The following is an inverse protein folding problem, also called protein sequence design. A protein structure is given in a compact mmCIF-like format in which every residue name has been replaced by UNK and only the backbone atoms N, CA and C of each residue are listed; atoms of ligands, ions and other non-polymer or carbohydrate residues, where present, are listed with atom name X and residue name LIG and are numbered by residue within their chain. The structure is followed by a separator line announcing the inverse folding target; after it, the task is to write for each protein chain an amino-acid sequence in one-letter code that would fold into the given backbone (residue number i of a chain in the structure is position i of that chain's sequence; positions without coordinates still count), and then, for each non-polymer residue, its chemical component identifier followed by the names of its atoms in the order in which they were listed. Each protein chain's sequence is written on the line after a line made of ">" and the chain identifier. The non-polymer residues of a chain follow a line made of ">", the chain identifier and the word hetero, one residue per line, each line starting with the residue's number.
data_IF_275658048832
#
_entry.id   IF_275658048832
#
_cell.length_a   1.000
_cell.length_b   1.000
_cell.length_c   1.000
_cell.angle_alpha   90.00
_cell.angle_beta   90.00
_cell.angle_gamma   90.00
#
_symmetry.space_group_name_H-M   'P 1'
#
loop_
_entity.id
_entity.type
_entity.pdbx_description
1 polymer ?
#
# COMPACT_ATOMS: atom_id res chain seq x y z
N UNK A 1 52.94 -24.22 -19.19
CA UNK A 1 52.81 -22.97 -19.46
C UNK A 1 51.92 -22.20 -18.56
N UNK A 2 52.06 -20.95 -17.92
CA UNK A 2 51.05 -20.72 -16.69
C UNK A 2 50.29 -19.59 -17.78
N UNK A 3 48.77 -20.13 -17.45
CA UNK A 3 47.48 -19.79 -17.90
C UNK A 3 47.24 -18.15 -17.08
N UNK A 4 46.92 -17.26 -17.58
CA UNK A 4 46.48 -16.36 -17.42
C UNK A 4 45.33 -15.65 -17.45
N UNK A 5 44.57 -15.40 -16.22
CA UNK A 5 42.87 -15.27 -16.20
C UNK A 5 42.49 -14.17 -17.26
N UNK A 6 41.15 -14.36 -17.75
CA UNK A 6 40.52 -13.36 -18.78
C UNK A 6 40.45 -11.96 -18.15
N UNK A 7 40.17 -11.62 -16.84
CA UNK A 7 40.00 -10.67 -16.12
C UNK A 7 40.81 -10.02 -16.10
N UNK A 8 41.86 -10.67 -15.53
CA UNK A 8 43.40 -9.77 -15.73
C UNK A 8 44.25 -9.11 -17.08
N UNK A 9 43.28 -9.98 -17.98
CA UNK A 9 43.72 -9.38 -19.30
C UNK A 9 43.07 -8.64 -19.50
N UNK A 10 41.61 -8.26 -19.13
CA UNK A 10 40.58 -7.37 -19.55
C UNK A 10 41.05 -5.82 -18.79
N UNK A 11 41.64 -5.85 -17.22
CA UNK A 11 42.12 -5.12 -16.25
C UNK A 11 42.91 -4.33 -16.93
N UNK A 12 44.14 -5.09 -17.44
CA UNK A 12 45.29 -5.05 -17.82
C UNK A 12 44.96 -3.55 -19.24
N UNK A 13 44.03 -4.43 -20.06
CA UNK A 13 43.26 -3.23 -21.23
C UNK A 13 42.86 -2.40 -21.13
N UNK A 14 41.74 -2.25 -20.13
CA UNK A 14 41.64 -0.78 -19.49
C UNK A 14 42.60 0.25 -18.96
N UNK A 15 43.37 -0.16 -18.36
CA UNK A 15 44.75 0.39 -17.45
C UNK A 15 45.24 0.89 -19.38
N UNK A 16 45.61 0.40 -19.63
CA UNK A 16 46.15 0.37 -21.12
C UNK A 16 45.67 1.67 -22.03
N UNK A 17 43.98 1.17 -22.13
CA UNK A 17 43.42 2.59 -22.68
C UNK A 17 43.26 3.45 -22.21
N UNK A 18 43.13 3.53 -20.54
CA UNK A 18 43.09 4.61 -19.87
C UNK A 18 44.43 5.82 -20.02
N UNK A 19 45.54 4.92 -19.98
CA UNK A 19 46.78 5.75 -20.46
C UNK A 19 47.08 6.28 -21.03
N UNK A 20 46.40 5.74 -22.54
CA UNK A 20 46.64 6.01 -23.81
C UNK A 20 45.97 7.54 -23.66
N UNK A 21 44.77 7.50 -23.37
CA UNK A 21 43.53 8.66 -23.34
C UNK A 21 44.04 9.49 -22.24
N UNK A 22 45.05 9.17 -21.27
CA UNK A 22 45.59 10.32 -20.70
C UNK A 22 47.27 11.17 -21.33
N UNK A 23 47.54 9.91 -22.03
CA UNK A 23 48.67 11.08 -22.60
C UNK A 23 48.64 11.03 -24.18
N UNK A 24 48.52 10.22 -24.91
CA UNK A 24 48.24 10.46 -26.35
C UNK A 24 46.99 11.49 -26.91
N UNK A 25 45.81 11.52 -26.44
CA UNK A 25 44.93 12.76 -26.05
C UNK A 25 45.70 13.88 -26.39
N UNK A 26 46.24 13.72 -25.01
CA UNK A 26 46.64 15.66 -24.54
C UNK A 26 47.79 15.72 -25.63
N UNK A 27 48.70 15.13 -25.98
CA UNK A 27 49.76 15.45 -27.27
C UNK A 27 49.35 15.67 -28.63
N UNK A 28 47.95 14.88 -28.77
CA UNK A 28 47.49 15.01 -29.77
C UNK A 28 46.47 16.54 -30.12
N UNK A 29 46.00 16.72 -28.79
CA UNK A 29 45.35 18.41 -28.36
C UNK A 29 46.48 19.25 -28.62
N UNK A 30 47.69 18.94 -28.20
CA UNK A 30 48.42 20.10 -28.18
C UNK A 30 49.02 20.19 -29.39
N UNK A 31 48.52 19.11 -30.23
CA UNK A 31 49.57 19.51 -32.01
C UNK A 31 48.73 20.21 -32.65
N UNK A 32 47.48 20.75 -32.01
CA UNK A 32 46.68 21.67 -32.92
C UNK A 32 47.04 23.15 -32.61
N UNK A 33 47.19 23.98 -34.00
CA UNK A 33 47.36 25.29 -33.38
C UNK A 33 46.11 26.06 -32.50
N UNK A 34 46.41 26.90 -31.42
CA UNK A 34 45.72 27.51 -30.59
C UNK A 34 44.60 28.20 -31.34
N UNK A 35 43.66 27.72 -31.81
CA UNK A 35 42.21 28.18 -32.55
C UNK A 35 41.61 29.08 -31.88
N UNK A 36 41.43 30.40 -32.45
CA UNK A 36 41.02 31.89 -31.80
C UNK A 36 39.53 31.46 -31.24
N UNK A 37 38.85 32.26 -30.65
CA UNK A 37 37.58 31.17 -30.05
C UNK A 37 36.78 31.73 -30.18
N UNK A 38 36.40 31.17 -32.15
CA UNK A 38 34.87 31.83 -33.01
C UNK A 38 34.36 30.62 -32.15
N UNK A 39 32.35 31.64 -31.67
CA UNK A 39 31.44 31.18 -31.54
C UNK A 39 31.45 29.79 -30.45
N UNK A 40 30.84 30.45 -29.14
CA UNK A 40 31.27 29.27 -28.09
C UNK A 40 29.59 28.62 -28.09
N UNK A 41 29.05 27.71 -29.17
CA UNK A 41 27.93 27.03 -29.00
C UNK A 41 28.24 25.69 -28.15
N UNK A 42 29.97 25.13 -27.79
CA UNK A 42 29.99 24.34 -26.46
C UNK A 42 29.29 24.99 -25.28
N UNK A 43 29.55 25.65 -25.05
CA UNK A 43 28.97 26.41 -24.02
C UNK A 43 27.43 26.86 -23.67
N UNK A 44 26.62 26.96 -24.79
CA UNK A 44 25.04 26.82 -25.09
C UNK A 44 24.66 25.70 -25.41
N UNK A 45 25.35 24.24 -24.95
CA UNK A 45 25.25 23.13 -25.59
C UNK A 45 25.16 22.83 -24.47
N UNK A 46 26.51 23.22 -23.56
CA UNK A 46 26.67 23.04 -22.27
C UNK A 46 24.89 22.94 -21.62
N UNK A 47 25.12 24.33 -21.24
CA UNK A 47 24.18 24.79 -20.69
C UNK A 47 22.45 24.52 -21.21
N UNK A 48 22.44 24.00 -22.01
CA UNK A 48 20.96 23.55 -22.76
C UNK A 48 21.33 21.70 -22.36
N UNK A 49 21.90 21.28 -22.48
CA UNK A 49 22.16 19.95 -21.46
C UNK A 49 22.17 20.04 -19.95
N UNK A 50 22.53 20.79 -19.08
CA UNK A 50 22.57 21.09 -17.54
C UNK A 50 21.39 21.64 -17.17
N UNK A 51 20.12 22.23 -18.45
CA UNK A 51 18.79 22.27 -17.92
C UNK A 51 17.89 21.20 -18.17
N UNK A 52 18.62 20.70 -19.58
CA UNK A 52 17.34 19.25 -19.94
C UNK A 52 17.87 18.42 -18.42
N UNK A 53 18.96 18.16 -18.12
CA UNK A 53 19.10 17.67 -17.21
C UNK A 53 18.81 17.66 -16.00
N UNK A 54 18.74 18.95 -15.05
CA UNK A 54 18.24 19.67 -14.42
C UNK A 54 16.63 19.07 -14.22
N UNK A 55 15.68 19.50 -15.62
CA UNK A 55 14.26 18.70 -15.90
C UNK A 55 14.18 17.93 -15.49
N UNK A 56 15.04 16.47 -16.24
CA UNK A 56 14.51 15.44 -15.72
C UNK A 56 14.63 14.68 -14.37
N UNK A 57 15.92 15.19 -13.95
CA UNK A 57 15.97 15.23 -12.44
C UNK A 57 15.05 15.65 -11.15
N UNK A 58 14.39 16.99 -11.99
CA UNK A 58 13.28 17.38 -11.29
C UNK A 58 11.75 16.25 -11.69
N UNK A 59 11.56 15.90 -12.61
CA UNK A 59 10.57 14.97 -12.96
C UNK A 59 11.16 13.52 -11.91
N UNK A 60 12.28 13.24 -11.99
CA UNK A 60 12.18 11.88 -11.18
C UNK A 60 12.01 12.12 -10.29
N UNK A 61 12.80 13.22 -9.13
CA UNK A 61 12.51 13.84 -8.01
C UNK A 61 11.58 13.57 -7.91
N UNK A 62 10.21 14.08 -8.67
CA UNK A 62 8.53 13.91 -8.44
C UNK A 62 7.98 13.02 -8.44
N UNK A 63 8.27 11.71 -9.06
CA UNK A 63 8.31 10.29 -9.72
C UNK A 63 8.38 10.04 -8.08
N UNK A 64 9.93 9.88 -7.89
CA UNK A 64 9.84 9.29 -6.43
C UNK A 64 9.64 9.72 -5.10
N UNK A 65 8.97 11.00 -5.00
CA UNK A 65 7.92 11.48 -3.98
C UNK A 65 6.74 11.32 -3.77
N UNK A 66 6.25 11.26 -5.42
CA UNK A 66 5.36 9.83 -5.54
C UNK A 66 4.78 8.45 -5.30
N UNK A 67 6.00 7.51 -5.29
CA UNK A 67 6.59 6.35 -5.34
C UNK A 67 6.12 6.45 -3.35
N UNK A 68 6.89 7.16 -2.70
CA UNK A 68 6.80 7.18 -1.23
C UNK A 68 5.50 7.89 -0.56
N UNK A 69 4.92 8.59 -0.95
CA UNK A 69 3.20 9.08 -1.03
C UNK A 69 2.67 7.88 -1.04
N UNK A 70 2.76 7.17 -2.41
CA UNK A 70 1.91 5.72 -2.68
C UNK A 70 2.25 4.83 -1.59
N UNK A 71 3.35 4.38 -1.11
CA UNK A 71 3.71 3.04 0.05
C UNK A 71 3.22 3.61 1.57
N UNK A 72 3.43 4.85 1.60
CA UNK A 72 2.67 5.29 2.55
C UNK A 72 1.58 5.33 3.28
N UNK A 73 0.72 6.19 1.96
CA UNK A 73 -0.85 5.71 1.60
C UNK A 73 -1.14 4.16 1.92
N UNK A 74 -0.31 3.51 1.39
CA UNK A 74 -1.49 2.21 1.83
C UNK A 74 -0.93 1.32 2.64
N UNK A 75 -0.31 1.89 3.37
CA UNK A 75 -0.07 1.43 5.23
C UNK A 75 -0.90 1.82 5.79
N UNK A 76 -1.74 3.45 5.37
CA UNK A 76 -2.72 3.68 6.53
C UNK A 76 -4.39 3.33 5.37
N UNK A 77 -4.76 2.51 6.38
CA UNK A 77 -6.35 1.96 6.37
C UNK A 77 -7.07 2.51 5.41
N UNK A 78 -7.19 3.94 5.90
CA UNK A 78 -8.45 4.55 5.71
C UNK A 78 -7.87 5.41 4.10
N UNK A 79 -7.11 5.54 4.18
CA UNK A 79 -6.53 6.06 2.53
C UNK A 79 -6.12 4.82 1.41
N UNK A 80 -6.18 3.61 1.62
CA UNK A 80 -5.69 2.38 1.39
C UNK A 80 -7.72 1.71 0.85
N UNK A 81 -8.45 1.52 1.65
CA UNK A 81 -9.85 1.27 1.69
C UNK A 81 -10.28 2.18 0.25
N UNK A 82 -10.08 3.94 1.09
CA UNK A 82 -11.00 4.51 -0.25
C UNK A 82 -9.93 4.49 -1.27
N UNK A 83 -8.67 4.35 -2.10
CA UNK A 83 -8.35 3.54 -2.87
C UNK A 83 -8.63 2.57 -3.67
N UNK A 84 -8.86 1.80 -2.58
CA UNK A 84 -9.48 0.20 -3.51
C UNK A 84 -11.08 0.33 -4.10
N UNK A 85 -11.41 1.23 -2.68
CA UNK A 85 -12.66 1.57 -3.75
C UNK A 85 -12.88 2.55 -5.29
N UNK A 86 -11.71 3.19 -4.95
CA UNK A 86 -11.61 4.17 -6.17
C UNK A 86 -11.36 2.89 -6.89
N UNK A 87 -10.42 2.00 -7.23
CA UNK A 87 -10.19 1.06 -8.31
C UNK A 87 -11.34 0.18 -8.25
N UNK A 88 -12.14 -0.18 -7.66
CA UNK A 88 -13.63 -1.06 -7.90
C UNK A 88 -14.66 0.02 -8.53
N UNK A 89 -14.65 1.32 -8.44
CA UNK A 89 -15.89 2.17 -9.09
C UNK A 89 -15.09 2.90 -9.95
N UNK A 90 -13.91 2.93 -10.52
CA UNK A 90 -12.99 3.58 -11.36
C UNK A 90 -13.82 3.05 -12.76
N UNK A 91 -14.34 1.94 -13.00
CA UNK A 91 -14.92 1.77 -14.26
C UNK A 91 -16.11 3.06 -15.05
N UNK A 92 -16.72 3.87 -13.95
CA UNK A 92 -17.61 5.05 -14.37
C UNK A 92 -16.77 6.30 -14.76
N UNK A 93 -15.31 6.42 -14.31
CA UNK A 93 -14.69 7.82 -14.84
C UNK A 93 -13.74 7.46 -15.55
N UNK A 94 -13.64 6.38 -16.27
CA UNK A 94 -12.55 6.16 -17.21
C UNK A 94 -13.31 5.72 -18.56
N UNK A 95 -14.45 5.90 -18.54
CA UNK A 95 -15.44 5.31 -19.59
C UNK A 95 -15.56 6.88 -20.58
N UNK A 96 -14.54 6.75 -21.38
CA UNK A 96 -14.52 7.11 -22.63
C UNK A 96 -14.00 6.00 -23.73
N UNK A 97 -14.81 4.86 -24.51
CA UNK A 97 -14.81 3.98 -25.03
C UNK A 97 -13.52 4.02 -26.14
N UNK A 98 -12.91 3.04 -26.40
CA UNK A 98 -11.79 2.75 -27.16
C UNK A 98 -12.27 2.08 -28.59
N UNK A 99 -13.50 2.10 -29.05
CA UNK A 99 -14.25 1.43 -29.93
C UNK A 99 -13.25 2.02 -31.60
N UNK A 100 -12.37 1.44 -31.93
CA UNK A 100 -11.92 0.82 -33.37
C UNK A 100 -10.60 0.60 -33.76
N UNK A 101 -10.72 -0.54 -34.41
CA UNK A 101 -10.11 -1.01 -35.23
C UNK A 101 -8.71 -1.90 -34.47
N UNK A 102 -8.82 -3.22 -33.69
CA UNK A 102 -7.77 -4.28 -33.72
C UNK A 102 -8.43 -5.84 -34.52
N UNK A 103 -7.82 -6.34 -34.97
CA UNK A 103 -8.08 -7.98 -35.37
C UNK A 103 -9.34 -8.99 -34.25
N UNK A 104 -9.85 -10.02 -35.03
CA UNK A 104 -10.54 -10.75 -33.67
C UNK A 104 -10.20 -12.03 -33.81
N UNK A 105 -8.91 -12.70 -32.70
CA UNK A 105 -9.05 -13.51 -32.34
C UNK A 105 -8.40 -13.96 -31.04
N UNK A 106 -8.44 -13.96 -29.84
CA UNK A 106 -7.90 -15.31 -29.39
C UNK A 106 -9.81 -15.64 -28.13
N UNK A 107 -9.60 -16.95 -28.32
CA UNK A 107 -11.09 -17.42 -27.64
C UNK A 107 -10.79 -17.85 -25.83
N UNK A 108 -11.11 -17.07 -25.45
CA UNK A 108 -10.38 -17.42 -23.71
C UNK A 108 -11.54 -16.78 -23.04
N UNK A 109 -11.49 -16.98 -21.47
CA UNK A 109 -12.52 -16.51 -20.30
C UNK A 109 -12.10 -14.81 -20.12
N UNK A 110 -11.44 -14.27 -20.94
CA UNK A 110 -11.53 -12.47 -20.74
C UNK A 110 -12.01 -11.81 -21.64
N UNK A 111 -12.96 -12.53 -22.57
CA UNK A 111 -13.48 -12.16 -23.68
C UNK A 111 -14.50 -10.86 -23.05
N UNK A 112 -14.88 -10.57 -21.72
CA UNK A 112 -15.69 -9.89 -21.22
C UNK A 112 -15.14 -9.21 -20.15
N UNK A 113 -14.09 -9.15 -20.10
CA UNK A 113 -13.00 -7.70 -19.35
C UNK A 113 -12.70 -7.01 -19.96
N UNK A 114 -12.68 -5.44 -19.18
CA UNK A 114 -12.60 -4.38 -19.82
C UNK A 114 -11.42 -3.77 -19.81
N UNK A 115 -10.62 -3.69 -21.49
CA UNK A 115 -9.40 -3.39 -21.60
C UNK A 115 -8.80 -1.88 -21.73
N UNK A 116 -8.32 -0.97 -21.65
CA UNK A 116 -7.69 0.04 -21.32
C UNK A 116 -5.57 0.13 -21.64
N UNK A 117 -5.11 0.81 -22.39
CA UNK A 117 -4.00 1.30 -22.69
C UNK A 117 -3.48 2.62 -21.46
N UNK A 118 -2.87 1.79 -20.50
CA UNK A 118 -1.95 2.94 -19.51
C UNK A 118 -0.87 2.74 -19.73
N UNK A 119 0.05 3.72 -19.90
CA UNK A 119 1.93 3.84 -20.03
C UNK A 119 2.09 3.11 -21.46
N UNK A 120 1.48 3.24 -22.38
CA UNK A 120 1.33 2.93 -23.81
C UNK A 120 1.38 0.95 -23.88
N UNK A 121 0.69 0.57 -22.53
CA UNK A 121 0.58 -0.83 -22.54
C UNK A 121 -1.30 -1.31 -22.46
N UNK A 122 -1.79 -2.06 -23.26
CA UNK A 122 -2.84 -2.62 -22.76
C UNK A 122 -2.90 -3.55 -21.14
N UNK A 123 -4.21 -3.37 -20.81
CA UNK A 123 -3.77 -3.76 -19.58
C UNK A 123 -5.22 -4.12 -19.47
N UNK A 124 -6.55 -5.10 -18.59
CA UNK A 124 -7.35 -5.34 -17.97
C UNK A 124 -7.63 -4.26 -16.62
N UNK A 125 -8.86 -3.21 -16.78
CA UNK A 125 -9.18 -2.97 -15.64
C UNK A 125 -9.86 -3.82 -14.35
N UNK A 126 -10.50 -4.72 -14.44
CA UNK A 126 -10.92 -5.64 -13.88
C UNK A 126 -9.75 -6.50 -12.75
N UNK A 127 -8.68 -6.18 -13.13
CA UNK A 127 -7.42 -6.57 -12.34
C UNK A 127 -6.94 -5.87 -11.61
N UNK A 128 -7.22 -4.49 -11.91
CA UNK A 128 -6.25 -3.07 -11.10
C UNK A 128 -6.73 -3.57 -9.35
N UNK A 129 -7.48 -4.11 -9.13
CA UNK A 129 -7.89 -4.60 -7.55
C UNK A 129 -7.14 -5.34 -7.34
N UNK A 130 -6.71 -6.93 -8.01
CA UNK A 130 -5.86 -7.77 -7.54
C UNK A 130 -4.79 -7.12 -7.85
N UNK A 131 -3.83 -6.88 -8.86
CA UNK A 131 -2.29 -5.77 -8.87
C UNK A 131 -2.30 -5.05 -7.48
N UNK A 132 -3.16 -4.63 -7.43
CA UNK A 132 -2.94 -3.76 -5.64
C UNK A 132 -2.70 -5.05 -4.54
N UNK A 133 -4.02 -5.90 -4.51
CA UNK A 133 -4.06 -7.09 -3.75
C UNK A 133 -2.55 -7.59 -3.51
N UNK A 134 -1.88 -8.52 -5.05
CA UNK A 134 -0.78 -8.88 -5.29
C UNK A 134 0.04 -7.84 -4.75
N UNK A 135 0.83 -6.59 -5.07
CA UNK A 135 1.67 -5.97 -4.83
C UNK A 135 1.58 -5.55 -3.00
N UNK A 136 0.85 -5.66 -2.46
CA UNK A 136 0.66 -5.78 -1.35
C UNK A 136 0.90 -7.23 -0.39
N UNK A 137 0.78 -8.44 -1.15
CA UNK A 137 0.85 -9.18 -0.51
C UNK A 137 2.61 -9.55 -0.58
N UNK A 138 3.20 -9.27 -1.79
CA UNK A 138 4.49 -9.37 -2.34
C UNK A 138 5.20 -8.62 -1.45
N UNK A 139 5.06 -7.39 -0.84
CA UNK A 139 5.63 -6.58 0.08
C UNK A 139 5.41 -7.36 1.32
N UNK A 140 4.87 -7.85 1.96
CA UNK A 140 4.96 -8.82 2.73
C UNK A 140 5.29 -9.77 2.78
N UNK A 141 5.30 -10.60 1.75
CA UNK A 141 6.38 -11.49 1.53
C UNK A 141 7.73 -10.93 1.31
N UNK A 142 8.01 -9.77 0.77
CA UNK A 142 9.14 -9.61 0.78
C UNK A 142 9.92 -9.66 2.13
N UNK A 143 9.34 -8.54 3.19
CA UNK A 143 9.37 -8.53 4.58
C UNK A 143 9.26 -9.44 5.23
N UNK A 144 9.18 -10.59 5.59
CA UNK A 144 9.16 -11.90 5.48
C UNK A 144 10.76 -12.64 5.45
N UNK A 145 10.94 -12.73 4.11
CA UNK A 145 12.10 -13.26 3.04
C UNK A 145 13.57 -12.18 4.08
N UNK A 146 13.18 -11.03 4.14
CA UNK A 146 13.95 -10.01 4.68
C UNK A 146 14.22 -10.55 6.08
N UNK A 147 13.18 -10.41 7.21
CA UNK A 147 13.13 -10.90 8.49
C UNK A 147 13.82 -12.06 8.33
N UNK A 148 13.39 -13.15 7.01
CA UNK A 148 14.28 -14.85 7.72
C UNK A 148 15.89 -14.45 7.30
N UNK A 149 15.80 -13.52 6.48
CA UNK A 149 17.72 -12.92 6.32
C UNK A 149 18.12 -12.82 7.50
N UNK A 150 17.49 -11.80 8.53
CA UNK A 150 18.07 -11.44 9.68
C UNK A 150 17.99 -12.53 10.84
N UNK A 151 16.89 -13.39 10.69
CA UNK A 151 17.34 -14.24 11.66
C UNK A 151 17.82 -16.10 11.31
N UNK A 152 18.57 -15.71 9.84
CA UNK A 152 19.28 -16.47 9.50
C UNK A 152 21.00 -16.05 9.73
N UNK A 153 21.24 -14.58 10.03
CA UNK A 153 22.48 -14.19 10.54
C UNK A 153 22.69 -13.78 12.03
N UNK A 154 21.69 -14.16 12.77
CA UNK A 154 21.87 -14.91 14.15
C UNK A 154 21.53 -16.01 14.35
N UNK A 155 21.61 -17.14 13.41
CA UNK A 155 21.52 -18.64 13.63
C UNK A 155 20.07 -19.21 13.85
N UNK A 156 18.81 -18.63 13.94
CA UNK A 156 17.86 -18.67 14.32
C UNK A 156 17.14 -19.20 13.49
N UNK A 157 17.29 -18.91 11.84
CA UNK A 157 16.67 -19.53 11.02
C UNK A 157 16.26 -20.74 11.00
N UNK A 158 15.15 -21.41 11.19
CA UNK A 158 14.41 -22.87 10.68
C UNK A 158 14.11 -23.23 9.23
N UNK A 159 14.13 -24.41 9.38
CA UNK A 159 13.39 -25.33 8.42
C UNK A 159 11.58 -24.90 8.42
N UNK A 160 11.53 -24.59 10.21
CA UNK A 160 9.89 -23.82 9.71
C UNK A 160 10.07 -22.62 9.18
N UNK A 161 11.22 -21.82 9.50
CA UNK A 161 10.48 -20.30 8.34
C UNK A 161 10.69 -20.40 6.72
N UNK A 162 11.62 -21.63 6.58
CA UNK A 162 11.51 -22.00 5.12
C UNK A 162 10.67 -22.62 5.27
N UNK A 163 9.81 -23.78 5.67
CA UNK A 163 8.42 -24.35 5.22
C UNK A 163 7.01 -22.65 4.88
N UNK A 164 7.24 -21.96 6.31
CA UNK A 164 6.57 -20.40 6.37
C UNK A 164 6.63 -19.55 4.94
N UNK A 165 7.78 -19.43 4.71
CA UNK A 165 8.19 -18.64 3.47
C UNK A 165 7.68 -19.28 2.34
N UNK A 166 7.81 -20.78 2.06
CA UNK A 166 7.57 -21.36 0.71
C UNK A 166 5.75 -21.55 0.60
N UNK A 167 5.21 -21.46 1.65
CA UNK A 167 3.45 -21.99 1.81
C UNK A 167 3.04 -20.50 1.26
N UNK A 168 3.65 -19.25 1.92
CA UNK A 168 3.07 -18.01 1.58
C UNK A 168 3.56 -17.65 0.24
N UNK A 169 4.49 -18.07 -0.67
CA UNK A 169 4.63 -18.27 -2.29
C UNK A 169 3.68 -19.04 -2.96
N UNK A 170 3.13 -19.88 -2.26
CA UNK A 170 2.12 -20.98 -2.71
C UNK A 170 0.86 -20.73 -2.91
N UNK A 171 0.61 -19.36 -1.70
CA UNK A 171 -0.59 -18.94 -1.66
C UNK A 171 -0.20 -17.46 -2.48
N UNK A 172 0.26 -16.57 -2.90
CA UNK A 172 0.38 -15.94 -3.61
C UNK A 172 0.05 -16.13 -5.07
N UNK A 173 0.64 -17.28 -5.13
CA UNK A 173 1.32 -18.13 -6.42
C UNK A 173 -0.83 -18.57 -6.92
N UNK A 174 -1.08 -19.60 -6.23
CA UNK A 174 -2.82 -19.81 -6.32
C UNK A 174 -3.59 -18.58 -6.26
N UNK A 175 -3.64 -17.62 -5.57
CA UNK A 175 -4.49 -16.88 -5.72
C UNK A 175 -4.12 -15.63 -6.87
N UNK A 176 -3.44 -15.45 -7.50
CA UNK A 176 -2.89 -14.41 -8.40
C UNK A 176 -2.50 -15.28 -9.50
N UNK A 177 -1.63 -15.93 -9.79
CA UNK A 177 -0.90 -16.76 -10.85
C UNK A 177 -1.67 -17.68 -11.51
N UNK A 178 -2.18 -19.05 -10.45
CA UNK A 178 -2.34 -20.25 -11.02
C UNK A 178 -3.86 -20.26 -10.05
N UNK A 179 -4.79 -19.47 -9.92
CA UNK A 179 -6.06 -19.49 -9.86
C UNK A 179 -6.98 -20.53 -10.22
N UNK A 180 -7.29 -21.57 -8.93
CA UNK A 180 -8.75 -22.18 -9.62
C UNK A 180 -9.82 -21.82 -10.52
N UNK A 181 -9.84 -21.03 -9.81
CA UNK A 181 -11.37 -20.15 -10.26
C UNK A 181 -10.79 -19.16 -11.62
N UNK A 182 -11.73 -19.34 -12.92
CA UNK A 182 -11.43 -18.49 -14.12
C UNK A 182 -11.43 -16.69 -13.65
N UNK A 183 -10.40 -16.29 -14.39
CA UNK A 183 -9.11 -16.62 -15.44
C UNK A 183 -8.30 -16.65 -14.42
N UNK A 184 -7.48 -17.55 -15.09
CA UNK A 184 -6.44 -18.53 -14.16
C UNK A 184 -5.49 -17.33 -13.46
N UNK A 185 -4.93 -16.57 -14.73
CA UNK A 185 -3.99 -15.74 -14.14
C UNK A 185 -4.46 -14.42 -13.98
N UNK A 186 -4.80 -13.66 -12.34
CA UNK A 186 -5.59 -12.63 -12.08
C UNK A 186 -4.80 -11.00 -12.19
N UNK A 187 -3.52 -10.81 -12.86
CA UNK A 187 -3.06 -9.69 -12.59
C UNK A 187 -2.56 -9.35 -13.47
N UNK A 188 -1.80 -7.99 -14.19
CA UNK A 188 -2.13 -7.37 -15.77
C UNK A 188 0.08 -7.93 -15.66
N UNK A 189 -0.02 -8.70 -16.09
CA UNK A 189 1.55 -9.31 -16.06
C UNK A 189 1.49 -10.02 -17.71
N UNK A 190 2.49 -10.71 -18.15
CA UNK A 190 2.55 -11.55 -19.16
C UNK A 190 2.62 -13.12 -18.66
N UNK A 191 2.38 -14.18 -19.61
CA UNK A 191 2.02 -15.67 -19.32
C UNK A 191 3.48 -15.63 -18.78
N UNK A 192 4.31 -15.91 -19.81
CA UNK A 192 5.83 -15.79 -19.48
C UNK A 192 6.40 -15.16 -18.29
N UNK A 193 5.73 -14.37 -17.80
CA UNK A 193 6.52 -13.74 -16.30
C UNK A 193 5.67 -14.65 -15.38
N UNK A 194 4.50 -15.59 -15.22
CA UNK A 194 3.81 -15.86 -15.04
C UNK A 194 4.20 -17.60 -14.28
N UNK A 195 5.03 -18.02 -15.76
CA UNK A 195 5.41 -19.08 -15.78
C UNK A 195 7.13 -19.34 -15.59
N UNK A 196 7.77 -17.99 -15.44
CA UNK A 196 9.09 -17.91 -14.70
C UNK A 196 9.26 -17.99 -13.08
N UNK A 197 7.97 -17.19 -12.75
CA UNK A 197 7.52 -17.17 -11.16
C UNK A 197 7.65 -18.64 -10.25
N UNK A 198 6.39 -19.79 -11.06
CA UNK A 198 6.20 -20.55 -11.61
C UNK A 198 7.57 -21.55 -10.78
N UNK A 199 8.40 -21.72 -12.24
CA UNK A 199 9.53 -22.56 -12.29
C UNK A 199 10.60 -22.25 -11.06
N UNK A 200 10.79 -20.98 -10.62
CA UNK A 200 11.51 -20.99 -9.58
C UNK A 200 11.18 -21.13 -8.13
N UNK A 201 9.82 -21.39 -7.93
CA UNK A 201 9.13 -22.14 -6.62
C UNK A 201 9.81 -23.48 -7.00
N UNK A 202 9.04 -23.84 -7.87
CA UNK A 202 9.30 -25.38 -8.53
C UNK A 202 10.94 -25.80 -7.99
N UNK A 203 12.05 -25.11 -8.16
CA UNK A 203 13.08 -25.12 -8.00
C UNK A 203 13.37 -24.80 -6.87
N UNK A 204 12.85 -24.39 -6.00
CA UNK A 204 13.29 -24.68 -4.19
C UNK A 204 13.64 -22.72 -4.23
N UNK A 205 13.39 -22.31 -5.02
CA UNK A 205 14.55 -20.73 -5.45
C UNK A 205 12.96 -19.17 -4.80
N UNK A 206 12.85 -19.39 -3.75
CA UNK A 206 12.01 -19.06 -2.98
C UNK A 206 12.70 -17.41 -2.10
N UNK A 207 13.73 -16.51 -2.86
CA UNK A 207 14.18 -15.47 -2.06
C UNK A 207 13.11 -14.29 -2.28
N UNK A 208 13.73 -13.67 -1.65
CA UNK A 208 12.92 -12.21 -1.78
C UNK A 208 12.80 -11.52 -3.05
N UNK A 209 13.01 -12.28 -4.12
CA UNK A 209 13.31 -11.51 -5.58
C UNK A 209 12.26 -12.25 -6.23
N UNK A 210 11.59 -13.07 -6.09
CA UNK A 210 10.72 -14.38 -6.72
C UNK A 210 9.44 -13.12 -7.12
N UNK A 211 8.75 -12.64 -6.43
CA UNK A 211 7.60 -11.59 -7.12
C UNK A 211 7.96 -10.18 -7.96
N UNK A 212 9.36 -10.11 -7.99
CA UNK A 212 10.06 -9.09 -8.32
C UNK A 212 9.66 -8.44 -10.06
N UNK A 213 9.84 -9.57 -11.12
CA UNK A 213 9.40 -9.30 -12.11
C UNK A 213 8.01 -8.54 -12.73
N UNK A 214 7.13 -9.52 -11.87
CA UNK A 214 5.59 -9.17 -12.20
C UNK A 214 5.72 -7.60 -11.23
N UNK A 215 6.02 -7.33 -10.01
CA UNK A 215 5.84 -6.12 -9.20
C UNK A 215 5.85 -5.26 -10.56
N UNK A 216 7.33 -5.09 -11.49
CA UNK A 216 7.76 -4.09 -12.19
C UNK A 216 6.69 -3.99 -13.13
N UNK A 217 6.38 -4.80 -13.78
CA UNK A 217 4.81 -4.77 -14.52
C UNK A 217 3.86 -4.02 -14.65
N UNK A 218 3.38 -4.12 -12.85
CA UNK A 218 1.98 -3.73 -12.51
C UNK A 218 2.25 -2.30 -11.74
N UNK A 219 3.33 -2.10 -11.20
CA UNK A 219 3.60 -1.05 -9.97
C UNK A 219 3.35 0.52 -10.53
N UNK A 220 4.06 0.56 -11.87
CA UNK A 220 3.73 1.88 -13.15
C UNK A 220 2.46 1.85 -12.89
N UNK A 221 0.99 1.04 -13.55
CA UNK A 221 -0.26 1.13 -13.27
C UNK A 221 -0.62 1.75 -12.05
N UNK A 222 -0.37 1.04 -10.68
CA UNK A 222 -1.08 0.84 -9.76
C UNK A 222 -0.58 2.91 -9.26
N UNK A 223 0.44 2.76 -9.62
CA UNK A 223 1.00 4.75 -9.77
C UNK A 223 0.65 5.59 -10.29
N UNK A 224 0.06 5.27 -11.45
CA UNK A 224 -0.63 6.08 -12.51
C UNK A 224 -2.36 6.12 -12.27
N UNK A 225 -2.92 5.16 -11.50
CA UNK A 225 -4.17 5.22 -10.88
C UNK A 225 -4.26 6.15 -9.34
N UNK A 226 -3.22 5.92 -8.61
CA UNK A 226 -2.94 6.52 -7.84
C UNK A 226 -2.94 8.40 -7.46
N UNK A 227 -2.03 8.60 -8.56
CA UNK A 227 -1.73 9.70 -9.39
C UNK A 227 -3.57 10.49 -9.70
N UNK A 228 -4.52 9.66 -10.57
CA UNK A 228 -5.58 10.25 -10.56
C UNK A 228 -6.46 10.00 -9.23
N UNK A 229 -6.33 9.11 -8.64
CA UNK A 229 -7.29 9.32 -7.08
C UNK A 229 -6.57 10.40 -6.35
N UNK A 230 -5.82 11.23 -5.88
CA UNK A 230 -5.10 11.90 -5.60
C UNK A 230 -5.86 13.39 -5.98
N UNK A 231 -5.87 13.24 -7.56
CA UNK A 231 -6.48 14.39 -7.96
C UNK A 231 -7.93 14.54 -8.06
N UNK A 232 -8.61 13.32 -7.98
CA UNK A 232 -9.77 13.44 -7.63
C UNK A 232 -10.42 13.87 -6.64
N UNK A 233 -9.31 13.68 -5.62
CA UNK A 233 -9.92 13.52 -3.93
C UNK A 233 -9.67 14.86 -3.87
N UNK A 234 -8.62 15.42 -4.78
CA UNK A 234 -8.08 16.94 -4.57
C UNK A 234 -9.24 18.13 -4.81
N UNK A 235 -9.92 17.63 -6.02
CA UNK A 235 -11.39 18.42 -6.82
C UNK A 235 -12.14 18.38 -6.02
N UNK A 236 -12.31 17.25 -5.48
CA UNK A 236 -14.40 16.48 -4.70
C UNK A 236 -13.59 17.85 -3.07
N UNK A 237 -12.83 17.48 -2.24
CA UNK A 237 -12.26 18.85 -1.60
C UNK A 237 -12.45 20.28 -2.16
N UNK A 238 -11.69 20.54 -3.20
CA UNK A 238 -11.90 22.15 -3.23
C UNK A 238 -13.29 22.62 -3.81
N UNK A 239 -14.27 21.92 -4.37
CA UNK A 239 -15.58 21.99 -4.79
C UNK A 239 -16.55 22.01 -3.34
N UNK A 240 -16.17 20.79 -2.48
CA UNK A 240 -16.87 21.16 -1.33
C UNK A 240 -16.34 22.00 -0.54
N UNK A 241 -15.36 22.97 -0.65
CA UNK A 241 -15.16 24.11 0.27
C UNK A 241 -15.57 25.03 -0.28
N UNK A 242 -16.23 25.12 -1.94
CA UNK A 242 -17.25 25.95 -2.38
C UNK A 242 -18.53 25.65 -1.92
N UNK A 243 -18.83 24.59 -1.87
CA UNK A 243 -20.33 23.96 -1.73
C UNK A 243 -20.54 24.50 -0.05
N UNK A 244 -19.91 24.77 0.75
CA UNK A 244 -20.21 25.62 1.82
C UNK A 244 -20.11 26.73 1.95
N UNK A 245 -20.21 27.50 0.81
CA UNK A 245 -20.57 28.98 0.75
C UNK A 245 -21.85 29.31 0.24
N UNK A 246 -22.03 28.01 -0.95
CA UNK A 246 -23.51 27.89 -1.90
C UNK A 246 -23.68 26.62 -2.14
N UNK A 247 -25.28 26.57 -1.70
CA UNK A 247 -25.72 26.15 -1.86
C UNK A 247 -27.20 25.16 -0.82
N UNK A 248 -27.89 26.18 -0.51
CA UNK A 248 -29.16 25.69 0.22
C UNK A 248 -29.93 25.50 -0.90
N UNK A 249 -31.17 24.75 -0.66
CA UNK A 249 -32.15 24.80 -1.62
C UNK A 249 -31.84 24.01 -2.93
N UNK A 250 -32.03 22.08 -3.23
CA UNK A 250 -33.01 21.76 -3.79
C UNK A 250 -32.29 20.15 -4.45
N UNK A 251 -33.33 19.74 -3.95
CA UNK A 251 -33.44 17.86 -4.77
C UNK A 251 -33.24 17.22 -6.04
N UNK A 252 -32.35 16.52 -6.03
CA UNK A 252 -33.09 14.77 -7.05
C UNK A 252 -32.12 13.37 -5.55
N UNK A 253 -32.78 12.81 -5.44
CA UNK A 253 -32.40 11.90 -4.89
C UNK A 253 -32.01 10.86 -6.18
N UNK A 254 -30.73 10.63 -5.96
CA UNK A 254 -30.31 9.24 -6.83
C UNK A 254 -30.03 8.31 -5.90
N UNK A 255 -30.86 6.72 -6.30
CA UNK A 255 -31.25 6.16 -5.44
C UNK A 255 -30.19 4.90 -5.13
N UNK A 256 -28.97 5.20 -6.28
CA UNK A 256 -27.49 4.05 -6.01
C UNK A 256 -26.46 4.64 -5.61
N UNK A 257 -26.42 5.23 -4.67
CA UNK A 257 -25.02 5.75 -3.71
C UNK A 257 -24.67 4.90 -2.42
N UNK A 258 -23.61 4.29 -2.79
CA UNK A 258 -23.25 3.17 -1.93
C UNK A 258 -22.36 3.57 -0.12
N UNK A 259 -23.86 3.39 0.81
CA UNK A 259 -23.25 2.43 2.04
C UNK A 259 -22.03 3.32 2.93
N UNK A 260 -22.08 4.66 2.90
CA UNK A 260 -21.91 5.63 4.01
C UNK A 260 -22.53 4.89 5.48
N UNK A 261 -21.89 4.61 6.05
CA UNK A 261 -22.33 4.60 7.51
C UNK A 261 -22.71 5.44 8.51
N UNK A 262 -24.00 5.70 7.90
CA UNK A 262 -24.80 6.85 8.75
C UNK A 262 -25.88 6.29 9.32
N UNK A 263 -25.84 5.84 10.31
CA UNK A 263 -26.67 4.62 10.79
C UNK A 263 -28.46 5.57 11.14
N UNK A 264 -29.46 5.55 9.99
CA UNK A 264 -30.53 5.86 10.17
C UNK A 264 -31.68 5.00 8.75
N UNK A 265 -30.85 3.98 8.68
CA UNK A 265 -31.97 3.58 7.24
C UNK A 265 -33.30 2.92 8.32
N UNK A 266 -32.65 2.23 9.19
CA UNK A 266 -34.00 1.69 10.14
C UNK A 266 -35.04 2.59 10.38
N UNK A 267 -34.59 4.23 9.54
CA UNK A 267 -35.65 4.92 10.45
C UNK A 267 -36.87 5.52 8.93
N UNK A 268 -36.62 4.83 8.04
CA UNK A 268 -37.16 4.73 6.89
C UNK A 268 -37.61 3.13 6.72
N UNK A 269 -37.43 2.09 7.09
CA UNK A 269 -38.57 0.97 7.51
C UNK A 269 -40.01 1.03 8.52
N UNK A 270 -40.67 0.40 7.68
CA UNK A 270 -42.00 0.53 8.89
C UNK A 270 -41.80 0.00 9.90
N UNK A 271 -41.11 0.14 10.87
CA UNK A 271 -41.26 -0.67 11.90
C UNK A 271 -42.07 -1.00 12.77
N UNK A 272 -42.73 -2.42 13.01
CA UNK A 272 -43.91 -3.20 13.61
C UNK A 272 -43.72 -3.70 14.84
N UNK A 273 -44.17 -3.38 16.26
CA UNK A 273 -43.70 -4.28 17.48
C UNK A 273 -44.83 -5.50 17.03
N UNK A 274 -44.16 -6.43 17.67
CA UNK A 274 -45.30 -7.93 17.59
C UNK A 274 -44.27 -8.82 19.03
N UNK A 275 -45.74 -9.26 19.38
CA UNK A 275 -46.22 -9.63 20.79
C UNK A 275 -46.20 -11.45 20.69
N UNK A 276 -46.01 -11.76 19.58
CA UNK A 276 -45.82 -12.99 18.93
C UNK A 276 -44.75 -13.69 18.24
N UNK A 277 -43.70 -12.35 18.04
CA UNK A 277 -42.53 -12.61 17.38
C UNK A 277 -41.46 -12.89 18.22
N UNK A 278 -40.40 -13.75 18.56
CA UNK A 278 -39.49 -13.39 19.68
C UNK A 278 -38.09 -13.60 19.25
N UNK A 279 -38.32 -13.38 17.49
CA UNK A 279 -36.69 -12.88 16.92
C UNK A 279 -37.12 -11.77 15.91
N UNK A 280 -36.14 -10.76 15.06
CA UNK A 280 -36.35 -9.55 14.48
C UNK A 280 -36.39 -10.03 13.15
N UNK A 281 -37.49 -10.35 12.46
CA UNK A 281 -37.72 -10.64 11.15
C UNK A 281 -38.19 -9.67 10.41
N UNK A 282 -37.17 -9.12 9.19
CA UNK A 282 -37.08 -8.16 8.41
C UNK A 282 -38.07 -8.95 7.30
N UNK A 283 -39.09 -8.51 6.98
CA UNK A 283 -40.71 -8.99 6.01
C UNK A 283 -40.82 -7.68 5.33
N UNK A 284 -41.04 -8.49 4.00
CA UNK A 284 -40.88 -7.86 3.02
C UNK A 284 -42.42 -7.89 2.29
N UNK A 285 -43.73 -7.33 1.28
CA UNK A 285 -44.72 -7.07 1.13
C UNK A 285 -45.05 -6.68 0.16
N UNK A 286 -45.53 -6.71 -1.24
CA UNK A 286 -45.70 -6.23 -2.67
C UNK A 286 -46.48 -4.44 -2.48
N UNK A 287 -47.90 -4.47 -1.69
CA UNK A 287 -48.34 -3.90 -1.30
C UNK A 287 -47.85 -3.23 0.17
N UNK A 288 -46.94 -3.44 0.77
CA UNK A 288 -46.20 -2.45 1.64
C UNK A 288 -44.89 -2.19 2.00
N UNK A 289 -44.58 -2.59 0.97
CA UNK A 289 -42.89 -2.76 0.70
C UNK A 289 -41.71 -3.47 2.48
N UNK A 290 -40.72 -2.88 2.49
CA UNK A 290 -40.03 -3.87 3.45
C UNK A 290 -40.55 -3.01 5.26
N UNK A 291 -40.63 -3.80 5.88
CA UNK A 291 -41.34 -3.47 7.59
C UNK A 291 -40.11 -4.79 7.62
N UNK A 292 -39.77 -3.49 9.51
CA UNK A 292 -38.99 -4.68 10.46
C UNK A 292 -39.74 -4.78 11.35
N UNK A 293 -39.72 -6.22 11.71
CA UNK A 293 -40.52 -6.61 12.93
C UNK A 293 -39.82 -6.65 13.95
N UNK A 294 -40.02 -6.39 15.19
CA UNK A 294 -38.94 -5.84 16.51
C UNK A 294 -40.04 -6.72 17.72
N UNK A 295 -39.31 -7.85 18.16
CA UNK A 295 -39.74 -8.20 19.35
C UNK A 295 -40.37 -7.24 20.70
N UNK A 296 -41.33 -7.58 21.28
CA UNK A 296 -41.25 -6.46 22.26
C UNK A 296 -40.28 -6.42 23.45
N UNK A 297 -40.13 -7.23 23.85
CA UNK A 297 -38.95 -7.62 24.94
C UNK A 297 -37.69 -7.01 24.86
N UNK A 298 -36.80 -6.74 23.46
CA UNK A 298 -36.00 -6.04 23.29
C UNK A 298 -35.42 -4.36 24.18
N UNK A 299 -37.14 -3.87 24.24
CA UNK A 299 -37.10 -2.34 24.28
C UNK A 299 -37.48 -2.81 25.99
N UNK A 300 -38.11 -3.54 26.79
CA UNK A 300 -37.54 -3.71 28.11
C UNK A 300 -36.39 -4.08 28.70
N UNK A 301 -34.98 -4.59 27.90
CA UNK A 301 -34.01 -4.49 28.20
C UNK A 301 -33.37 -3.04 28.28
N UNK A 302 -33.55 -2.40 26.78
CA UNK A 302 -33.30 -1.21 26.89
C UNK A 302 -33.86 -0.47 27.66
N UNK A 303 -35.24 -0.72 28.30
CA UNK A 303 -35.58 0.31 29.18
C UNK A 303 -35.42 0.15 30.84
N UNK A 304 -35.05 -1.27 30.76
CA UNK A 304 -34.45 -0.92 32.47
C UNK A 304 -33.05 -0.05 32.50
N UNK A 305 -32.25 -0.14 31.55
CA UNK A 305 -30.83 -0.01 31.23
C UNK A 305 -31.21 1.83 31.05
N UNK A 306 -31.75 2.13 31.32
CA UNK A 306 -32.33 3.88 31.29
C UNK A 306 -32.45 4.33 32.40
N UNK A 307 -33.25 3.24 33.51
CA UNK A 307 -33.95 3.54 34.53
C UNK A 307 -33.30 3.33 36.05
N UNK A 308 -31.90 3.17 35.57
CA UNK A 308 -31.36 3.59 37.00
C UNK A 308 -31.24 4.70 37.80
N UNK A 309 -31.21 4.78 39.22
CA UNK A 309 -31.13 6.72 39.57
C UNK A 309 -29.85 7.25 39.62
N UNK A 310 -29.76 8.29 39.80
CA UNK A 310 -28.39 8.41 40.30
C UNK A 310 -28.12 8.55 41.44
N UNK A 311 -27.01 8.70 42.13
CA UNK A 311 -26.60 8.63 43.26
C UNK A 311 -27.08 10.08 43.83
N UNK A 312 -27.60 10.35 44.93
CA UNK A 312 -27.98 11.45 46.06
C UNK A 312 -27.12 12.04 46.65
N UNK A 313 -27.41 13.04 46.11
CA UNK A 313 -26.12 14.63 46.71
C UNK A 313 -26.86 14.84 48.16
N UNK A 314 -25.74 14.44 49.34
CA UNK A 314 -26.02 14.85 50.51
C UNK A 314 -26.19 16.51 51.26
N UNK A 315 -26.65 16.41 52.17
CA UNK A 315 -27.39 17.81 52.27
C UNK A 315 -25.68 18.36 53.82
N UNK A 316 -25.27 19.40 53.71
CA UNK A 316 -24.67 19.77 54.52
C UNK A 316 -24.61 20.75 55.71
N UNK A 317 -24.04 20.82 56.67
CA UNK A 317 -24.25 21.70 57.81
C UNK A 317 -22.58 22.35 57.96
N UNK A 318 -22.28 23.45 57.95
CA UNK A 318 -22.05 24.83 58.75
C UNK A 318 -20.19 23.62 59.60
N UNK A 319 -19.40 25.04 59.85
CA UNK A 319 -17.86 25.16 60.54
C UNK A 319 -18.35 24.42 62.15
N UNK A 320 -16.94 24.20 62.07
CA UNK A 320 -15.61 24.90 63.47
C UNK A 320 -14.56 24.61 63.23
N UNK A 321 -13.57 25.32 63.27
CA UNK A 321 -11.94 25.19 63.07
C UNK A 321 -11.03 24.77 64.63
N UNK A 322 -9.82 24.90 64.59
CA UNK A 322 -8.61 24.83 63.80
C UNK A 322 -7.48 23.52 64.35
N UNK A 323 -6.27 23.77 63.58
CA UNK A 323 -5.47 24.63 63.61
C UNK A 323 -4.48 24.08 62.84
N UNK A 324 -3.21 24.62 62.24
CA UNK A 324 -1.79 24.39 62.43
C UNK A 324 -0.90 23.14 62.13
N UNK A 325 -0.20 23.40 60.82
CA UNK A 325 1.38 23.98 60.58
C UNK A 325 1.89 22.22 60.47
N UNK A 326 3.11 22.81 59.62
CA UNK A 326 4.50 22.39 59.20
C UNK A 326 5.16 20.92 58.54
N UNK A 327 5.04 20.69 57.63
CA UNK A 327 6.68 20.26 57.02
C UNK A 327 7.59 19.54 57.99
N UNK A 328 8.77 19.08 57.30
CA UNK A 328 9.06 18.57 56.06
C UNK A 328 9.76 17.33 56.00
N UNK A 329 10.49 16.39 55.04
CA UNK A 329 11.92 16.21 54.27
C UNK A 329 12.40 14.46 55.13
N UNK A 330 12.87 14.07 53.90
CA UNK A 330 13.69 13.11 54.47
C UNK A 330 13.87 12.42 55.57
N UNK A 331 14.37 10.69 55.87
CA UNK A 331 15.46 10.39 56.04
C UNK A 331 15.19 8.57 55.44
N UNK A 332 16.42 8.03 54.95
CA UNK A 332 16.31 6.81 54.74
C UNK A 332 16.91 5.34 55.84
N UNK A 333 15.91 4.19 55.62
CA UNK A 333 17.11 3.17 56.07
C UNK A 333 15.81 1.94 55.78
N UNK A 334 16.25 1.33 54.96
CA UNK A 334 16.63 -0.55 55.08
C UNK A 334 18.25 -1.34 54.07
N UNK A 335 18.69 -2.07 54.59
CA UNK A 335 20.04 -2.87 54.28
C UNK A 335 19.64 -4.03 53.85
N UNK A 336 20.60 -4.80 52.55
CA UNK A 336 20.29 -6.41 52.47
C UNK A 336 21.34 -6.99 53.28
N UNK A 337 20.90 -7.88 53.69
CA UNK A 337 22.22 -8.70 54.53
C UNK A 337 22.78 -9.14 53.83
N UNK A 338 24.44 -8.97 54.18
CA UNK A 338 25.41 -9.91 53.88
C UNK A 338 25.84 -10.71 54.65
N UNK A 339 26.51 -12.09 54.11
CA UNK A 339 27.10 -13.10 54.66
C UNK A 339 28.54 -13.55 53.61
N UNK A 340 29.49 -13.31 54.12
CA UNK A 340 31.11 -14.22 53.23
C UNK A 340 30.64 -15.38 54.13
N UNK A 341 31.10 -16.64 53.64
CA UNK A 341 31.90 -16.64 52.51
C UNK A 341 33.48 -16.76 52.49
N UNK A 342 33.89 -18.16 52.35
CA UNK A 342 35.30 -18.60 52.45
C UNK A 342 35.63 -19.63 51.46
N UNK A 343 37.27 -19.03 51.33
CA UNK A 343 37.91 -20.29 50.06
C UNK A 343 38.30 -21.21 50.19
N UNK A 344 38.82 -22.26 49.93
CA UNK A 344 40.12 -23.12 50.20
C UNK A 344 40.33 -24.02 49.24
N UNK A 345 41.66 -24.28 48.76
CA UNK A 345 42.14 -24.65 47.82
C UNK A 345 43.28 -25.85 47.91
N UNK A 346 43.47 -26.62 46.94
CA UNK A 346 44.45 -27.67 46.77
C UNK A 346 43.47 -28.79 47.07
N UNK A 347 43.78 -30.02 46.42
CA UNK A 347 44.67 -30.50 45.97
C UNK A 347 44.24 -31.16 44.19
#
# INVERSE_FOLDING_TARGET
>A
MRTVSCEVLYTIQDLVTKSLEGTWFKQYQDTFPPCSAVGSDSCLRGAILKTKLKNVWMVFCRFIKTVCKFQNAMKDPRTRTGFELYLRMSYRHFSESCDSRAPPKEEGDTSHMKRRVINGKVIIIDFLINDLSFYLESERFRNLADSGTVMASAGMYGENDHAMLHQKADMIIRIFLKSEISPKLRINIAETQRDAILQLCSTGKVDRGLFHPAIITIFPNLVFCWKKFCNQKLTKNLDGVKATKKQEVSSTPDYMGPLLIDNDWYRKVKTIMSITEDHTTLRFTVHHGLKLILPQAILDLKRSHNNMPLPHKAPSPQRFVPSYSDHPVLDAHHKPQRHRGQYNRAR
#
